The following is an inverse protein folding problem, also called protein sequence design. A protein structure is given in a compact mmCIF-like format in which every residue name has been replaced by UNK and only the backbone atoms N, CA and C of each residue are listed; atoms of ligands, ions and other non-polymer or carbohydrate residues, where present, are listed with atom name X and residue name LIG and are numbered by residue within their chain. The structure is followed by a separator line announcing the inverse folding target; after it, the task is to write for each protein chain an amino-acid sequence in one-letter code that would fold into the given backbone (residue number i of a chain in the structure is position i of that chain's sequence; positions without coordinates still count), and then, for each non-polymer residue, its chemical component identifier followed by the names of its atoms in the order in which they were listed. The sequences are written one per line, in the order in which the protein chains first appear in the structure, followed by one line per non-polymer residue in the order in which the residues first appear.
data_IF_642326999617
#
_entry.id   IF_642326999617
#
_cell.length_a   1.000
_cell.length_b   1.000
_cell.length_c   1.000
_cell.angle_alpha   90.00
_cell.angle_beta   90.00
_cell.angle_gamma   90.00
#
_symmetry.space_group_name_H-M   'P 1'
#
loop_
_entity.id
_entity.type
_entity.pdbx_description
1 polymer ?
#
# COMPACT_ATOMS: atom_id res chain seq x y z
N UNK A 1 -30.48 -10.44 28.79
CA UNK A 1 -31.19 -10.23 27.72
C UNK A 1 -29.98 -9.30 27.36
N UNK A 2 -29.58 -9.70 25.75
CA UNK A 2 -27.88 -9.07 25.38
C UNK A 2 -28.78 -8.06 24.60
N UNK A 3 -27.63 -7.07 24.16
CA UNK A 3 -28.41 -5.81 23.38
C UNK A 3 -28.07 -6.24 22.11
N UNK A 4 -29.48 -5.84 21.15
CA UNK A 4 -29.43 -6.29 19.96
C UNK A 4 -27.89 -5.17 19.16
N UNK A 5 -27.96 -4.35 19.87
CA UNK A 5 -26.52 -3.71 18.94
C UNK A 5 -25.54 -4.20 19.51
N UNK A 6 -25.48 -4.81 20.18
CA UNK A 6 -23.88 -5.70 20.34
C UNK A 6 -23.39 -6.56 19.62
N UNK A 7 -24.52 -7.49 19.15
CA UNK A 7 -24.67 -8.82 18.14
C UNK A 7 -24.26 -8.24 16.39
N UNK A 8 -24.86 -7.19 16.09
CA UNK A 8 -24.59 -5.88 15.13
C UNK A 8 -23.12 -5.86 14.85
N UNK A 9 -22.72 -5.07 16.00
CA UNK A 9 -20.93 -4.85 16.69
C UNK A 9 -20.32 -5.83 16.20
N UNK A 10 -20.43 -7.11 16.67
CA UNK A 10 -19.56 -7.94 16.60
C UNK A 10 -20.00 -8.57 15.39
N UNK A 11 -20.39 -8.95 14.92
CA UNK A 11 -20.81 -9.89 13.36
C UNK A 11 -20.36 -9.22 12.00
N UNK A 12 -19.71 -7.53 11.98
CA UNK A 12 -20.37 -7.05 11.28
C UNK A 12 -18.89 -6.10 10.97
N UNK A 13 -18.63 -5.58 12.09
CA UNK A 13 -17.60 -4.26 12.36
C UNK A 13 -16.33 -5.20 12.80
N UNK A 14 -16.37 -6.32 13.56
CA UNK A 14 -14.80 -6.88 13.42
C UNK A 14 -14.64 -7.28 12.52
N UNK A 15 -15.07 -8.35 12.19
CA UNK A 15 -14.69 -8.54 10.67
C UNK A 15 -14.19 -7.60 9.61
N UNK A 16 -14.80 -6.29 9.09
CA UNK A 16 -14.04 -5.48 8.18
C UNK A 16 -12.75 -4.60 9.12
N UNK A 17 -12.87 -4.90 10.43
CA UNK A 17 -11.71 -4.09 10.64
C UNK A 17 -10.54 -4.86 11.02
N UNK A 18 -10.54 -6.35 11.03
CA UNK A 18 -9.81 -7.51 10.47
C UNK A 18 -8.87 -7.15 9.39
N UNK A 19 -9.98 -7.09 8.73
CA UNK A 19 -9.71 -6.51 7.20
C UNK A 19 -8.71 -5.36 6.76
N UNK A 20 -9.21 -4.58 7.40
CA UNK A 20 -8.48 -3.03 7.32
C UNK A 20 -7.54 -3.13 7.79
N UNK A 21 -7.36 -3.99 8.93
CA UNK A 21 -6.05 -4.13 9.68
C UNK A 21 -4.86 -4.88 8.73
N UNK A 22 -5.50 -6.14 8.30
CA UNK A 22 -4.60 -6.65 6.93
C UNK A 22 -4.24 -5.87 5.95
N UNK A 23 -5.02 -4.94 5.27
CA UNK A 23 -4.75 -3.57 4.44
C UNK A 23 -3.25 -3.02 4.95
N UNK A 24 -3.48 -2.39 6.08
CA UNK A 24 -2.35 -1.63 6.70
C UNK A 24 -0.84 -2.57 6.69
N UNK A 25 -1.29 -3.81 7.06
CA UNK A 25 0.28 -4.29 7.19
C UNK A 25 0.53 -4.44 5.99
N UNK A 26 0.22 -4.86 4.75
CA UNK A 26 0.50 -5.02 3.54
C UNK A 26 0.86 -3.32 2.76
N UNK A 27 0.09 -2.15 3.38
CA UNK A 27 0.89 -1.48 3.04
C UNK A 27 2.38 -0.74 3.72
N UNK A 28 2.25 -1.51 4.92
CA UNK A 28 3.61 -1.11 5.69
C UNK A 28 4.92 -2.09 4.78
N UNK A 29 4.45 -2.78 4.21
CA UNK A 29 5.54 -4.04 3.60
C UNK A 29 5.70 -2.87 2.17
N UNK A 30 4.96 -2.56 1.84
CA UNK A 30 5.04 -1.66 -0.01
C UNK A 30 5.59 -0.44 0.28
N UNK A 31 5.19 0.38 1.63
CA UNK A 31 6.45 1.12 1.86
C UNK A 31 7.52 1.38 2.15
N UNK A 32 7.89 0.47 3.00
CA UNK A 32 9.17 -0.20 3.06
C UNK A 32 9.83 -0.67 1.53
N UNK A 33 9.32 -1.22 0.94
CA UNK A 33 9.30 -2.06 -0.69
C UNK A 33 9.92 -0.37 -1.56
N UNK A 34 9.08 0.61 -1.58
CA UNK A 34 9.28 1.87 -2.36
C UNK A 34 10.35 2.58 -1.75
N UNK A 35 10.49 2.49 -0.45
CA UNK A 35 11.97 3.36 0.19
C UNK A 35 12.96 2.52 -0.56
N UNK A 36 13.07 1.52 -0.56
CA UNK A 36 14.61 0.55 -0.92
C UNK A 36 14.56 0.58 -2.38
N UNK A 37 13.71 0.76 -3.35
CA UNK A 37 13.36 0.85 -4.81
C UNK A 37 14.11 2.20 -4.97
N UNK A 38 13.35 3.27 -4.39
CA UNK A 38 14.05 4.79 -4.88
C UNK A 38 15.31 4.95 -4.54
N UNK A 39 15.67 4.42 -3.18
CA UNK A 39 17.43 4.56 -3.27
C UNK A 39 18.00 3.57 -4.33
N UNK A 40 17.31 1.94 -4.44
CA UNK A 40 18.19 1.61 -5.51
C UNK A 40 17.90 2.45 -6.98
N UNK A 41 17.27 3.15 -7.67
CA UNK A 41 17.02 3.80 -8.33
C UNK A 41 17.65 5.20 -8.39
N UNK A 42 17.64 5.88 -7.16
CA UNK A 42 18.79 6.94 -6.78
C UNK A 42 20.26 6.49 -7.24
N UNK A 43 20.79 5.13 -6.78
CA UNK A 43 21.98 4.92 -6.38
C UNK A 43 22.59 4.76 -8.32
N UNK A 44 21.21 4.05 -9.28
CA UNK A 44 22.03 4.12 -10.41
C UNK A 44 21.67 5.47 -11.29
N UNK A 45 20.92 6.14 -10.83
CA UNK A 45 21.05 7.59 -11.87
C UNK A 45 22.23 8.35 -11.14
N UNK A 46 22.75 8.01 -9.73
CA UNK A 46 24.51 8.79 -9.34
C UNK A 46 25.37 8.14 -10.21
N UNK A 47 25.38 6.75 -11.00
CA UNK A 47 26.08 6.32 -11.43
C UNK A 47 26.17 6.28 -13.12
N UNK A 48 25.31 7.03 -13.51
CA UNK A 48 24.70 7.47 -15.01
C UNK A 48 25.76 7.50 -15.45
N UNK A 49 26.40 8.74 -15.31
CA UNK A 49 27.09 9.55 -15.70
C UNK A 49 28.77 8.36 -16.11
N UNK A 50 28.96 7.17 -15.04
CA UNK A 50 29.74 6.56 -15.24
C UNK A 50 29.77 5.00 -15.53
N UNK A 51 28.72 4.58 -16.31
CA UNK A 51 28.15 3.85 -16.81
C UNK A 51 28.93 3.53 -18.52
N UNK A 52 29.70 2.50 -18.97
CA UNK A 52 30.52 2.53 -19.70
C UNK A 52 29.68 2.30 -21.20
N UNK A 53 27.95 1.83 -20.88
CA UNK A 53 26.88 1.88 -21.87
C UNK A 53 25.71 2.40 -20.71
N UNK A 54 25.40 3.83 -20.92
CA UNK A 54 24.43 4.65 -20.69
C UNK A 54 23.26 4.37 -20.85
N UNK A 55 22.74 3.82 -22.80
CA UNK A 55 21.87 3.26 -22.82
C UNK A 55 21.17 2.25 -21.92
N UNK A 56 21.89 1.13 -21.67
CA UNK A 56 21.39 -0.23 -21.08
C UNK A 56 21.51 0.20 -19.25
N UNK A 57 21.87 1.15 -19.13
CA UNK A 57 21.75 1.88 -17.66
C UNK A 57 20.55 2.90 -17.59
N UNK A 58 20.35 3.57 -18.37
CA UNK A 58 18.97 4.31 -18.63
C UNK A 58 17.53 3.52 -18.54
N UNK A 59 17.84 1.86 -19.80
CA UNK A 59 16.69 1.34 -19.53
C UNK A 59 16.26 0.70 -18.38
N UNK A 60 17.99 -0.06 -17.58
CA UNK A 60 17.36 -0.58 -16.09
C UNK A 60 16.60 0.44 -15.17
N UNK A 61 17.17 1.65 -15.02
CA UNK A 61 16.71 2.77 -14.04
C UNK A 61 15.06 2.94 -14.66
N UNK A 62 14.77 2.87 -15.75
CA UNK A 62 13.12 2.88 -16.46
C UNK A 62 12.27 1.65 -16.24
N UNK A 63 13.25 0.35 -16.25
CA UNK A 63 12.54 -0.63 -15.71
C UNK A 63 12.26 -0.39 -13.86
N UNK A 64 13.21 -0.03 -13.30
CA UNK A 64 12.73 -0.01 -12.42
C UNK A 64 12.29 0.62 -11.44
N UNK A 65 11.93 1.74 -12.59
CA UNK A 65 10.84 3.15 -12.18
C UNK A 65 9.36 2.59 -12.34
N UNK A 66 9.15 1.62 -13.67
CA UNK A 66 7.83 0.96 -13.86
C UNK A 66 7.65 0.29 -12.61
N UNK A 67 8.52 -0.63 -11.86
CA UNK A 67 8.10 -1.59 -11.03
C UNK A 67 7.77 -0.69 -9.72
N UNK A 68 8.29 0.44 -9.28
CA UNK A 68 8.05 0.92 -8.12
C UNK A 68 6.52 2.11 -8.72
N UNK A 69 6.70 2.14 -9.36
CA UNK A 69 5.60 2.83 -10.09
C UNK A 69 3.86 1.66 -9.64
N UNK A 70 4.48 0.44 -10.37
CA UNK A 70 3.01 -0.62 -9.80
C UNK A 70 3.23 -0.88 -8.10
N UNK A 71 4.24 -0.98 -7.75
CA UNK A 71 4.11 -0.71 -5.91
C UNK A 71 3.09 0.41 -5.61
N UNK A 72 3.86 1.49 -6.10
CA UNK A 72 2.96 2.50 -5.64
C UNK A 72 1.39 2.60 -5.96
N UNK A 73 0.69 1.94 -7.02
CA UNK A 73 -0.51 2.10 -7.66
C UNK A 73 -0.91 0.75 -6.49
N UNK A 74 -0.56 -0.51 -6.28
CA UNK A 74 -0.86 -1.39 -5.51
C UNK A 74 -1.42 -0.87 -3.60
N UNK A 75 -0.25 0.06 -3.06
CA UNK A 75 -0.43 0.43 -1.85
C UNK A 75 -1.50 1.55 -2.12
N UNK A 76 -1.57 2.29 -3.20
CA UNK A 76 -3.06 3.04 -3.41
C UNK A 76 -4.31 2.55 -3.00
N UNK A 77 -4.56 1.27 -3.77
CA UNK A 77 -5.54 0.28 -3.81
C UNK A 77 -5.61 -0.01 -2.44
N UNK A 78 -4.71 -0.59 -1.93
CA UNK A 78 -5.11 -1.08 -0.31
C UNK A 78 -5.34 0.30 0.90
N UNK A 79 -5.14 1.56 0.30
CA UNK A 79 -5.21 3.18 1.10
C UNK A 79 -6.96 3.04 0.46
N UNK A 80 -7.12 2.74 -0.61
CA UNK A 80 -8.33 3.13 -0.76
C UNK A 80 -9.24 2.49 -0.25
N UNK A 81 -9.44 0.76 0.19
CA UNK A 81 -9.89 0.05 0.86
C UNK A 81 -10.12 0.13 2.17
N UNK A 82 -9.00 0.57 2.47
CA UNK A 82 -9.11 0.97 3.77
C UNK A 82 -10.11 1.95 4.30
N UNK A 83 -10.00 3.24 4.05
CA UNK A 83 -10.68 4.18 3.75
C UNK A 83 -12.24 3.66 3.54
N UNK A 84 -12.53 2.78 2.76
CA UNK A 84 -14.25 2.48 2.38
C UNK A 84 -14.44 1.60 3.50
N UNK A 85 -13.74 0.75 4.21
CA UNK A 85 -14.09 -0.38 5.47
C UNK A 85 -14.33 0.87 6.37
N UNK A 86 -13.20 1.52 6.52
CA UNK A 86 -13.21 2.45 7.43
C UNK A 86 -14.48 3.27 8.02
N UNK A 87 -14.87 3.57 6.37
CA UNK A 87 -15.80 5.00 6.37
C UNK A 87 -17.63 4.19 6.71
N UNK A 88 -17.41 2.46 5.99
CA UNK A 88 -18.47 1.59 6.40
C UNK A 88 -18.41 1.69 7.91
N UNK A 89 -18.01 1.01 8.58
CA UNK A 89 -17.28 1.11 10.37
C UNK A 89 -18.04 1.97 10.72
N UNK A 90 -17.77 3.24 10.50
CA UNK A 90 -18.03 4.36 11.09
C UNK A 90 -19.48 4.57 10.99
N UNK A 91 -20.38 4.19 9.51
CA UNK A 91 -21.83 4.63 9.27
C UNK A 91 -22.18 3.69 10.25
N UNK A 92 -22.15 2.36 10.68
CA UNK A 92 -22.47 1.24 11.10
C UNK A 92 -22.56 1.77 12.39
N UNK A 93 -21.75 2.72 13.01
CA UNK A 93 -21.55 2.88 14.73
C UNK A 93 -22.83 4.14 14.86
N UNK A 94 -23.38 4.59 13.82
CA UNK A 94 -24.49 5.90 13.88
C UNK A 94 -25.47 5.38 13.83
N UNK A 95 -25.96 4.44 13.22
CA UNK A 95 -27.18 3.85 13.17
C UNK A 95 -27.46 3.10 14.18
#
# INVERSE_FOLDING_TARGET
MSDPAYHLHSKFIVPKQKQADGFKKLMARDDKKIAEMEIEIQGLKNNLDKADDRDKAEKKIESRQRWLDVIKRERQKFQQEINTLESEIAAADKE
#
